data_IF_063977668672
#
_entry.id   IF_063977668672
#
_cell.length_a   1.000
_cell.length_b   1.000
_cell.length_c   1.000
_cell.angle_alpha   90.00
_cell.angle_beta   90.00
_cell.angle_gamma   90.00
#
_symmetry.space_group_name_H-M   'P 1'
#
loop_
_entity.id
_entity.type
_entity.pdbx_description
1 polymer ?
#
# COMPACT_ATOMS: atom_id res chain seq x y z
N UNK A 1 -50.23 42.48 38.39
CA UNK A 1 -49.07 42.56 38.07
C UNK A 1 -49.01 41.03 37.46
N UNK A 2 -49.17 40.85 35.84
CA UNK A 2 -49.22 39.73 35.33
C UNK A 2 -48.07 39.11 34.69
N UNK A 3 -47.12 38.11 35.02
CA UNK A 3 -45.76 37.48 35.34
C UNK A 3 -45.59 36.83 33.88
N UNK A 4 -45.55 36.90 32.74
CA UNK A 4 -45.54 36.29 31.28
C UNK A 4 -44.42 35.19 31.85
N UNK A 5 -44.17 34.06 31.91
CA UNK A 5 -43.38 32.85 32.07
C UNK A 5 -43.11 32.57 30.53
N UNK A 6 -42.41 33.05 29.78
CA UNK A 6 -42.41 32.57 28.11
C UNK A 6 -41.32 31.32 28.68
N UNK A 7 -41.81 30.13 28.30
CA UNK A 7 -41.30 29.23 28.30
C UNK A 7 -40.56 28.54 27.31
N UNK A 8 -38.71 28.75 27.11
CA UNK A 8 -38.42 28.58 25.99
C UNK A 8 -38.14 26.95 25.79
N UNK A 9 -39.11 26.55 24.62
CA UNK A 9 -39.22 25.27 24.64
C UNK A 9 -38.13 25.48 22.76
N UNK A 10 -37.30 25.41 23.37
CA UNK A 10 -35.79 24.87 22.49
C UNK A 10 -35.19 23.87 22.06
N UNK A 11 -35.56 22.78 22.06
CA UNK A 11 -35.13 21.61 21.80
C UNK A 11 -36.05 21.21 20.40
N UNK A 12 -36.11 21.47 19.19
CA UNK A 12 -36.58 20.70 18.30
C UNK A 12 -35.79 19.29 18.25
N UNK A 13 -36.68 18.26 18.66
CA UNK A 13 -36.30 17.06 18.35
C UNK A 13 -35.90 16.30 16.69
N UNK A 14 -35.67 17.08 15.85
CA UNK A 14 -35.78 16.95 14.71
C UNK A 14 -34.20 17.43 14.03
N UNK A 15 -33.14 17.48 15.10
CA UNK A 15 -31.56 17.60 14.67
C UNK A 15 -31.01 16.63 13.86
N UNK A 16 -31.52 15.86 13.86
CA UNK A 16 -31.04 14.47 13.06
C UNK A 16 -31.63 14.45 11.89
N UNK A 17 -32.03 15.37 11.02
CA UNK A 17 -32.92 15.04 10.32
C UNK A 17 -32.22 16.08 9.19
N UNK A 18 -31.26 17.01 9.65
CA UNK A 18 -30.24 17.82 9.19
C UNK A 18 -29.33 17.63 8.88
N UNK A 19 -28.74 16.59 9.85
CA UNK A 19 -27.33 16.19 9.66
C UNK A 19 -27.58 15.75 8.04
N UNK A 20 -27.24 16.61 6.81
CA UNK A 20 -26.36 16.20 5.19
C UNK A 20 -25.51 14.68 5.34
N UNK A 21 -26.09 14.06 4.99
CA UNK A 21 -24.91 12.61 5.14
C UNK A 21 -23.68 13.52 4.60
N UNK A 22 -22.50 12.64 4.86
CA UNK A 22 -21.37 13.53 4.69
C UNK A 22 -21.00 13.84 3.26
N UNK A 23 -21.43 15.10 2.69
CA UNK A 23 -21.18 15.61 1.04
C UNK A 23 -19.97 14.78 0.81
N UNK A 24 -19.91 13.68 -0.01
CA UNK A 24 -19.53 13.32 -1.18
C UNK A 24 -19.48 15.00 -2.05
N UNK A 25 -18.47 15.40 -2.02
CA UNK A 25 -18.16 16.75 -2.89
C UNK A 25 -19.28 17.04 -3.82
N UNK A 26 -20.64 17.28 -4.30
CA UNK A 26 -21.22 16.98 -5.30
C UNK A 26 -20.74 17.52 -6.80
N UNK A 27 -19.65 17.86 -6.45
CA UNK A 27 -18.77 19.13 -7.76
C UNK A 27 -17.46 17.76 -8.33
N UNK A 28 -17.19 16.93 -8.02
CA UNK A 28 -16.30 16.03 -8.10
C UNK A 28 -17.06 14.61 -9.46
N UNK A 29 -16.78 14.97 -10.38
CA UNK A 29 -17.48 13.93 -11.62
C UNK A 29 -16.97 12.80 -11.02
N UNK A 30 -17.92 11.59 -10.78
CA UNK A 30 -18.06 10.31 -10.81
C UNK A 30 -17.00 9.88 -11.54
N UNK A 31 -15.99 9.40 -11.50
CA UNK A 31 -15.17 8.82 -12.51
C UNK A 31 -15.58 7.29 -12.64
N UNK A 32 -15.89 7.46 -14.17
CA UNK A 32 -15.79 5.69 -14.01
C UNK A 32 -14.27 5.03 -14.86
N UNK A 33 -14.50 3.73 -13.74
CA UNK A 33 -13.60 3.09 -14.26
C UNK A 33 -13.36 2.30 -15.59
N UNK A 34 -14.66 2.09 -16.01
CA UNK A 34 -14.87 2.13 -17.67
C UNK A 34 -13.90 2.63 -18.86
N UNK A 35 -13.28 1.81 -19.35
CA UNK A 35 -11.90 2.12 -20.25
C UNK A 35 -10.21 1.76 -19.80
N UNK A 36 -9.93 1.87 -18.11
CA UNK A 36 -8.72 1.60 -17.60
C UNK A 36 -8.47 0.21 -17.64
N UNK A 37 -7.36 0.47 -18.09
CA UNK A 37 -6.98 -1.38 -18.16
C UNK A 37 -5.40 -1.24 -17.09
N UNK A 38 -5.32 -2.33 -16.57
CA UNK A 38 -3.76 -2.38 -15.53
C UNK A 38 -3.92 -3.95 -15.67
N UNK A 39 -2.26 -4.04 -15.60
CA UNK A 39 -1.71 -5.21 -15.96
C UNK A 39 -0.67 -5.48 -14.97
N UNK A 40 -0.27 -6.51 -14.32
CA UNK A 40 0.80 -6.96 -13.39
C UNK A 40 1.83 -6.56 -14.31
N UNK A 41 2.65 -5.78 -13.72
CA UNK A 41 4.08 -5.38 -14.51
C UNK A 41 5.20 -6.33 -14.44
N UNK A 42 5.78 -6.62 -15.56
CA UNK A 42 7.11 -7.01 -16.13
C UNK A 42 7.53 -7.97 -14.62
N UNK A 43 8.17 -7.47 -14.51
CA UNK A 43 9.16 -8.02 -12.97
C UNK A 43 8.74 -8.94 -12.05
N UNK A 44 6.60 -8.80 -12.14
CA UNK A 44 6.84 -9.53 -11.17
C UNK A 44 5.63 -10.41 -12.02
N UNK A 45 5.92 -10.95 -13.32
CA UNK A 45 5.23 -12.22 -13.98
C UNK A 45 5.99 -13.84 -13.70
N UNK A 46 7.24 -13.73 -13.26
CA UNK A 46 8.17 -14.46 -12.77
C UNK A 46 8.30 -14.47 -11.06
N UNK A 47 8.46 -15.72 -10.51
CA UNK A 47 9.19 -15.68 -9.50
C UNK A 47 10.58 -14.69 -8.61
N UNK A 48 10.21 -13.93 -7.76
CA UNK A 48 11.42 -13.11 -7.27
C UNK A 48 11.91 -13.58 -6.09
N UNK A 49 13.22 -13.87 -6.70
CA UNK A 49 14.18 -14.63 -5.74
C UNK A 49 15.78 -13.08 -5.17
N UNK A 50 14.95 -12.26 -3.74
CA UNK A 50 15.34 -11.30 -3.55
C UNK A 50 17.15 -11.63 -3.40
N UNK A 51 17.78 -12.62 -2.81
CA UNK A 51 18.65 -13.12 -3.10
C UNK A 51 19.88 -12.54 -4.04
N UNK A 52 18.96 -12.36 -5.63
CA UNK A 52 19.37 -12.73 -6.78
C UNK A 52 19.49 -10.95 -7.27
N UNK A 53 19.33 -10.31 -6.39
CA UNK A 53 18.77 -8.82 -6.84
C UNK A 53 19.43 -7.72 -6.07
N UNK A 54 19.93 -7.08 -6.38
CA UNK A 54 20.66 -5.77 -5.65
C UNK A 54 19.37 -5.06 -5.49
N UNK A 55 19.32 -4.22 -3.45
CA UNK A 55 18.17 -3.42 -3.17
C UNK A 55 17.66 -2.60 -4.05
N UNK A 56 18.29 -1.45 -4.35
CA UNK A 56 18.12 -1.08 -5.39
C UNK A 56 17.36 -1.31 -6.77
N UNK A 57 17.51 -2.35 -7.39
CA UNK A 57 17.02 -2.28 -8.11
C UNK A 57 15.34 -2.64 -8.56
N UNK A 58 14.67 -1.59 -10.10
CA UNK A 58 13.93 -1.40 -9.63
C UNK A 58 13.12 -2.63 -10.44
N UNK A 59 11.78 -2.71 -9.92
CA UNK A 59 10.59 -4.01 -9.91
C UNK A 59 9.38 -3.06 -10.55
N UNK A 60 9.14 -3.57 -11.91
CA UNK A 60 7.46 -2.95 -12.27
C UNK A 60 7.04 -4.24 -11.77
N UNK A 61 5.72 -3.46 -10.79
CA UNK A 61 4.81 -4.07 -10.01
C UNK A 61 3.02 -3.70 -10.80
N UNK A 62 3.00 -2.96 -11.57
CA UNK A 62 1.67 -2.15 -12.15
C UNK A 62 2.36 -1.66 -13.06
N UNK A 63 1.34 -1.78 -14.21
CA UNK A 63 1.66 -0.75 -15.68
C UNK A 63 -0.21 -0.57 -16.20
N UNK A 64 -0.07 0.53 -16.51
CA UNK A 64 -1.43 0.97 -17.06
C UNK A 64 -1.25 0.20 -18.72
N UNK A 65 -2.15 -0.04 -19.17
CA UNK A 65 -2.11 -0.21 -20.67
C UNK A 65 -3.15 0.20 -21.57
N UNK A 66 -3.86 0.56 -21.12
CA UNK A 66 -5.03 1.48 -21.67
C UNK A 66 -5.89 2.70 -20.60
N UNK A 67 -6.37 3.72 -21.12
CA UNK A 67 -7.20 4.47 -20.59
C UNK A 67 -7.79 5.48 -21.66
N UNK A 68 -8.75 5.73 -21.04
CA UNK A 68 -9.99 7.03 -21.55
C UNK A 68 -9.07 8.12 -22.37
N UNK A 69 -9.43 8.92 -23.08
CA UNK A 69 -8.30 10.62 -23.66
C UNK A 69 -8.60 11.23 -21.99
N UNK A 70 -8.06 11.23 -21.37
CA UNK A 70 -7.88 13.01 -20.44
C UNK A 70 -7.78 14.11 -20.55
N UNK A 71 -8.49 15.18 -19.88
CA UNK A 71 -8.17 16.46 -20.35
C UNK A 71 -7.01 17.07 -20.32
N UNK A 72 -6.75 17.86 -21.18
CA UNK A 72 -5.25 18.50 -21.23
C UNK A 72 -4.94 18.97 -19.88
N UNK A 73 -3.86 18.42 -19.34
CA UNK A 73 -2.58 18.78 -18.44
C UNK A 73 -2.91 17.70 -16.92
N UNK A 74 -3.90 16.66 -17.26
CA UNK A 74 -4.14 15.92 -16.59
C UNK A 74 -3.32 14.59 -16.71
N UNK A 75 -2.88 13.92 -15.62
CA UNK A 75 -1.82 13.13 -15.20
C UNK A 75 -2.28 11.88 -14.57
N UNK A 76 -2.12 10.44 -14.53
CA UNK A 76 -2.36 9.50 -14.36
C UNK A 76 -1.49 9.02 -13.06
N UNK A 77 -1.82 8.88 -11.90
CA UNK A 77 -1.49 8.64 -10.75
C UNK A 77 -1.36 6.45 -10.40
N UNK A 78 -0.81 5.90 -9.76
CA UNK A 78 -0.76 4.61 -9.45
C UNK A 78 -0.59 4.34 -7.94
N UNK A 79 -1.77 4.31 -6.87
CA UNK A 79 -1.05 3.49 -5.60
C UNK A 79 -1.21 2.14 -5.66
N UNK A 80 -0.28 1.12 -5.65
CA UNK A 80 -0.38 -0.03 -5.29
C UNK A 80 -0.36 -0.50 -3.89
N UNK A 81 -1.18 -1.90 -3.28
CA UNK A 81 -1.39 -2.54 -2.35
C UNK A 81 -1.50 -3.82 -2.77
N UNK A 82 -0.40 -4.25 -1.34
CA UNK A 82 -0.62 -6.18 -1.23
C UNK A 82 -1.08 -6.58 0.15
N UNK A 83 -1.43 -8.16 -0.28
CA UNK A 83 -1.77 -8.66 1.20
C UNK A 83 -1.23 -10.62 0.47
N UNK A 84 -1.60 -10.97 1.86
CA UNK A 84 -1.16 -12.64 1.83
C UNK A 84 -2.71 -13.26 1.20
N UNK A 85 -3.77 -12.85 0.85
CA UNK A 85 -4.79 -13.23 0.47
C UNK A 85 -5.60 -11.98 -0.09
N UNK A 86 -6.83 -12.85 -1.19
CA UNK A 86 -7.11 -11.75 -1.62
C UNK A 86 -8.67 -11.17 -1.20
N UNK A 87 -8.64 -11.22 -0.18
CA UNK A 87 -9.57 -10.11 0.76
C UNK A 87 -9.30 -8.98 0.51
N UNK A 88 -7.76 -8.60 0.72
CA UNK A 88 -7.71 -7.11 1.41
C UNK A 88 -7.92 -6.28 2.57
N UNK A 89 -8.49 -7.30 2.95
CA UNK A 89 -8.72 -7.00 4.78
C UNK A 89 -7.83 -5.82 5.19
N UNK A 90 -6.51 -6.09 5.27
CA UNK A 90 -5.48 -5.69 5.52
C UNK A 90 -4.06 -5.51 4.98
N UNK A 91 -4.41 -4.72 4.37
CA UNK A 91 -3.99 -4.44 2.80
C UNK A 91 -2.46 -3.57 2.88
N UNK A 92 -1.19 -3.81 2.97
CA UNK A 92 -0.02 -2.96 3.06
C UNK A 92 0.10 -2.07 1.57
N UNK A 93 0.48 -0.57 1.30
CA UNK A 93 0.60 -0.23 0.83
C UNK A 93 1.97 -0.40 0.25
N UNK A 94 2.39 -0.18 -1.44
CA UNK A 94 4.05 -0.26 -1.65
C UNK A 94 4.43 0.98 -2.42
N UNK A 95 5.12 1.48 -1.56
CA UNK A 95 6.10 2.70 -1.99
C UNK A 95 6.10 2.63 -3.25
N UNK A 96 5.65 2.82 -4.08
CA UNK A 96 5.85 2.84 -5.78
C UNK A 96 6.02 4.22 -6.11
N UNK A 97 6.88 4.32 -6.84
CA UNK A 97 7.38 5.36 -8.14
C UNK A 97 6.41 5.19 -9.30
N UNK A 98 5.98 6.43 -9.84
CA UNK A 98 4.72 6.07 -10.89
C UNK A 98 5.26 6.72 -11.93
N UNK A 99 5.96 6.42 -12.90
CA UNK A 99 6.26 7.07 -14.18
C UNK A 99 5.70 6.52 -15.64
N UNK A 100 5.18 7.33 -16.53
CA UNK A 100 4.06 7.08 -17.87
C UNK A 100 3.51 5.81 -17.48
N UNK A 101 2.77 6.06 -16.43
CA UNK A 101 1.42 5.13 -16.04
C UNK A 101 2.40 3.54 -15.73
N UNK A 102 3.54 3.64 -15.01
CA UNK A 102 3.98 1.89 -14.58
C UNK A 102 4.92 2.49 -13.30
N UNK A 103 3.81 1.93 -12.19
CA UNK A 103 4.69 1.85 -10.82
C UNK A 103 5.70 0.90 -10.61
N UNK A 104 6.73 1.48 -10.09
CA UNK A 104 7.61 0.82 -9.75
C UNK A 104 8.08 0.46 -8.38
N UNK A 105 8.62 0.13 -7.56
CA UNK A 105 9.69 -0.12 -6.21
C UNK A 105 10.59 -1.01 -6.53
N UNK A 106 11.51 -0.45 -5.60
CA UNK A 106 12.87 -1.32 -5.20
C UNK A 106 12.75 -2.71 -4.94
N UNK A 107 13.48 -3.78 -4.83
CA UNK A 107 13.64 -4.62 -4.56
C UNK A 107 14.04 -4.65 -3.06
N UNK A 108 14.74 -3.94 -2.59
CA UNK A 108 14.47 -4.04 -0.98
C UNK A 108 13.11 -4.02 -0.49
N UNK A 109 12.64 -2.71 -0.86
CA UNK A 109 11.38 -2.31 -0.55
C UNK A 109 9.98 -3.17 -0.50
N UNK A 110 10.19 -3.65 -1.18
CA UNK A 110 9.30 -4.91 -2.00
C UNK A 110 9.38 -5.95 -1.10
N UNK A 111 10.68 -6.17 -0.62
CA UNK A 111 11.35 -7.24 0.23
C UNK A 111 10.93 -7.37 1.94
N UNK A 112 11.33 -6.08 2.26
CA UNK A 112 10.81 -5.62 3.73
C UNK A 112 8.99 -6.01 3.59
N UNK A 113 8.06 -5.38 2.35
CA UNK A 113 6.92 -6.12 2.74
C UNK A 113 6.39 -6.95 2.77
N UNK A 114 6.97 -7.81 1.97
CA UNK A 114 6.82 -9.27 2.57
C UNK A 114 7.30 -9.81 3.49
N UNK A 115 8.19 -8.97 4.44
CA UNK A 115 8.65 -9.80 5.57
C UNK A 115 8.01 -9.28 6.84
N UNK A 116 7.31 -8.25 6.15
CA UNK A 116 6.21 -7.28 6.97
C UNK A 116 5.05 -8.54 7.01
N UNK A 117 4.58 -8.42 6.28
CA UNK A 117 3.18 -9.97 6.17
C UNK A 117 3.34 -11.00 6.28
N UNK A 118 4.83 -11.61 5.86
CA UNK A 118 5.14 -13.13 6.43
C UNK A 118 6.32 -13.51 7.33
N UNK A 119 6.72 -12.52 7.43
CA UNK A 119 8.11 -12.72 8.26
C UNK A 119 9.34 -12.69 7.88
N UNK A 120 10.60 -12.92 7.96
CA UNK A 120 11.95 -12.75 7.40
C UNK A 120 12.11 -14.28 7.41
N UNK A 121 11.66 -15.66 7.07
CA UNK A 121 11.84 -16.53 6.42
C UNK A 121 11.89 -16.87 5.47
N UNK A 122 13.32 -16.79 4.44
CA UNK A 122 13.41 -17.32 3.38
C UNK A 122 12.50 -18.38 2.52
N UNK A 123 11.25 -18.69 2.53
CA UNK A 123 10.33 -19.50 1.63
C UNK A 123 9.72 -18.41 0.68
N UNK A 124 9.18 -19.25 -0.26
CA UNK A 124 7.98 -18.52 -1.28
C UNK A 124 7.38 -18.30 -0.32
N UNK A 125 6.93 -16.87 -0.82
CA UNK A 125 5.33 -16.22 -0.87
C UNK A 125 4.46 -16.34 -1.75
N UNK A 126 3.62 -16.00 -1.53
CA UNK A 126 2.28 -15.57 -2.88
C UNK A 126 2.23 -14.04 -2.16
N UNK A 127 1.67 -13.24 -2.82
CA UNK A 127 1.31 -11.96 -2.43
C UNK A 127 -0.03 -12.00 -3.21
N UNK A 128 -0.86 -10.79 -2.97
CA UNK A 128 -1.98 -10.35 -4.21
C UNK A 128 -1.59 -8.77 -4.29
N UNK A 129 -2.04 -8.55 -5.61
CA UNK A 129 -1.50 -7.09 -5.79
C UNK A 129 -3.63 -6.61 -6.26
N UNK A 130 -3.62 -5.25 -5.63
CA UNK A 130 -4.03 -4.41 -6.32
C UNK A 130 -3.93 -3.03 -6.56
N UNK A 131 -4.71 -2.06 -7.58
CA UNK A 131 -4.62 -0.47 -7.65
C UNK A 131 -5.21 0.12 -7.52
N UNK A 132 -5.35 1.27 -6.81
CA UNK A 132 -5.98 2.65 -7.34
C UNK A 132 -5.07 3.25 -8.38
N UNK A 133 -6.48 3.44 -9.00
CA UNK A 133 -6.17 5.06 -10.10
C UNK A 133 -6.47 6.15 -9.33
N UNK A 134 -5.58 7.34 -9.97
CA UNK A 134 -5.83 8.16 -9.36
C UNK A 134 -6.06 9.51 -10.72
N UNK A 135 -6.95 10.01 -10.97
CA UNK A 135 -6.50 11.28 -12.10
C UNK A 135 -5.93 12.55 -11.77
N UNK A 136 -4.90 12.93 -11.99
CA UNK A 136 -4.24 14.00 -10.99
C UNK A 136 -4.37 15.27 -12.04
N UNK A 137 -5.17 16.64 -11.28
CA UNK A 137 -5.36 17.61 -12.26
C UNK A 137 -4.79 18.85 -11.45
N UNK A 138 -3.87 19.56 -12.18
CA UNK A 138 -3.71 20.85 -11.46
C UNK A 138 -3.83 20.77 -9.94
N UNK A 139 -5.17 20.84 -9.89
CA UNK A 139 -5.59 21.57 -8.25
C UNK A 139 -6.31 20.35 -7.44
N UNK A 140 -6.48 19.31 -7.90
CA UNK A 140 -7.04 18.04 -7.39
C UNK A 140 -6.53 16.67 -8.01
N UNK A 141 -6.41 15.72 -6.86
CA UNK A 141 -6.71 14.51 -7.12
C UNK A 141 -7.77 13.20 -7.13
N UNK A 142 -8.45 12.58 -7.89
CA UNK A 142 -9.19 12.27 -7.90
C UNK A 142 -9.04 10.52 -7.90
N UNK A 143 -9.54 9.90 -6.74
CA UNK A 143 -9.47 8.65 -7.15
C UNK A 143 -10.82 8.17 -7.92
N UNK A 144 -10.27 6.68 -8.32
CA UNK A 144 -11.55 5.70 -9.31
C UNK A 144 -12.28 5.10 -7.96
N UNK A 145 -13.40 5.03 -8.45
CA UNK A 145 -14.25 4.65 -7.13
C UNK A 145 -13.76 2.76 -6.71
N UNK A 146 -13.28 2.01 -7.82
CA UNK A 146 -13.14 1.03 -8.03
C UNK A 146 -11.42 0.56 -7.84
N UNK A 147 -10.98 -0.37 -7.53
CA UNK A 147 -9.59 -1.03 -7.09
C UNK A 147 -9.07 -2.28 -7.99
N UNK A 148 -8.37 -2.38 -8.79
CA UNK A 148 -8.20 -2.96 -10.09
C UNK A 148 -7.16 -4.43 -8.99
N UNK A 149 -7.99 -5.58 -9.24
CA UNK A 149 -6.68 -6.82 -8.79
C UNK A 149 -5.85 -6.74 -9.92
N UNK A 150 -4.46 -6.49 -10.06
CA UNK A 150 -3.23 -7.00 -11.06
C UNK A 150 -3.30 -8.63 -10.72
N UNK A 151 -3.09 -9.13 -9.84
CA UNK A 151 -2.46 -10.44 -9.95
C UNK A 151 -2.25 -11.02 -8.92
N UNK A 152 -0.73 -12.44 -8.76
CA UNK A 152 -0.25 -12.70 -7.49
C UNK A 152 1.50 -12.03 -7.85
N UNK A 153 2.22 -12.08 -7.19
CA UNK A 153 3.40 -11.90 -7.50
C UNK A 153 4.16 -13.19 -6.31
N UNK A 154 4.57 -13.87 -6.71
CA UNK A 154 5.54 -14.91 -5.69
C UNK A 154 6.95 -14.28 -5.76
N UNK A 155 7.18 -14.69 -4.55
CA UNK A 155 8.05 -13.73 -3.77
C UNK A 155 9.02 -14.54 -2.74
N UNK A 156 10.52 -14.59 -2.35
CA UNK A 156 11.07 -15.23 -1.47
C UNK A 156 12.39 -14.36 -1.42
N UNK A 157 12.44 -14.18 -0.07
CA UNK A 157 12.86 -13.40 0.69
C UNK A 157 14.31 -14.25 0.73
N UNK A 158 15.37 -12.84 1.00
CA UNK A 158 16.43 -13.33 1.43
C UNK A 158 16.77 -13.90 2.65
N UNK A 159 17.76 -15.19 3.28
CA UNK A 159 18.24 -15.71 3.75
C UNK A 159 19.00 -15.16 4.88
N UNK A 160 18.45 -14.50 6.19
CA UNK A 160 19.32 -13.69 6.96
C UNK A 160 20.67 -14.58 7.43
N UNK A 161 21.79 -13.96 6.72
CA UNK A 161 22.96 -14.16 7.63
C UNK A 161 22.92 -14.19 8.52
N UNK A 162 22.78 -15.67 9.35
CA UNK A 162 23.20 -15.51 10.41
C UNK A 162 25.10 -16.50 10.63
N UNK A 163 25.88 -15.44 11.42
CA UNK A 163 27.15 -16.12 11.39
C UNK A 163 26.71 -17.43 12.56
N UNK A 164 27.53 -18.55 11.62
CA UNK A 164 27.36 -19.87 12.33
C UNK A 164 28.67 -19.89 13.75
N UNK A 165 28.94 -18.82 14.09
CA UNK A 165 29.11 -18.82 14.88
C UNK A 165 28.96 -19.11 16.52
N UNK A 166 29.02 -19.76 17.14
CA UNK A 166 28.74 -19.71 18.91
C UNK A 166 29.72 -18.82 19.85
N UNK A 167 28.63 -17.68 20.38
CA UNK A 167 29.24 -16.80 20.86
C UNK A 167 28.93 -17.22 23.01
N UNK A 168 29.78 -16.92 23.74
CA UNK A 168 29.40 -16.68 25.12
C UNK A 168 29.19 -15.77 25.99
N UNK A 169 27.78 -16.00 26.23
CA UNK A 169 27.44 -14.40 26.82
C UNK A 169 27.46 -15.12 28.91
N UNK A 170 27.78 -14.19 29.19
CA UNK A 170 27.78 -14.96 30.90
C UNK A 170 28.58 -13.94 31.53
N UNK A 171 28.87 -14.49 32.64
CA UNK A 171 29.35 -13.71 34.01
C UNK A 171 31.36 -13.58 33.55
N UNK A 172 31.69 -14.22 32.18
CA UNK A 172 33.26 -14.15 31.64
C UNK A 172 33.11 -12.44 30.96
N UNK A 173 32.11 -12.22 30.24
CA UNK A 173 31.73 -11.20 29.59
C UNK A 173 30.91 -9.99 30.08
N UNK A 174 30.26 -10.39 31.15
CA UNK A 174 29.96 -9.36 32.33
C UNK A 174 28.45 -9.48 32.01
N UNK A 175 27.64 -10.39 31.23
CA UNK A 175 26.47 -10.06 29.96
C UNK A 175 26.57 -9.22 28.87
N UNK A 176 27.71 -8.66 28.75
CA UNK A 176 27.45 -7.47 27.51
C UNK A 176 27.63 -7.90 26.23
N UNK A 177 25.76 -8.14 25.73
CA UNK A 177 25.70 -8.49 24.49
C UNK A 177 26.72 -7.57 23.00
N UNK A 178 27.44 -6.76 23.71
CA UNK A 178 28.46 -6.36 22.51
C UNK A 178 29.99 -6.22 22.76
N UNK A 179 30.43 -7.47 23.78
CA UNK A 179 31.53 -8.17 24.21
C UNK A 179 31.81 -9.44 23.84
N UNK A 180 30.95 -10.08 22.64
CA UNK A 180 30.47 -10.98 22.91
C UNK A 180 31.88 -12.17 22.56
N UNK A 181 32.10 -13.44 23.00
CA UNK A 181 33.14 -14.29 23.14
C UNK A 181 33.30 -15.37 22.20
N UNK A 182 33.73 -14.99 20.77
CA UNK A 182 33.44 -15.96 20.50
C UNK A 182 34.16 -17.66 20.31
N UNK A 183 33.42 -18.88 20.02
CA UNK A 183 34.24 -19.64 20.29
C UNK A 183 34.91 -20.06 19.12
N UNK A 184 36.08 -20.34 18.75
CA UNK A 184 36.86 -20.96 17.32
C UNK A 184 36.89 -22.11 16.97
#
# INVERSE_FOLDING_TARGET
LLIFIEALTGCDDNVNDHFALPQTNPQEPVQNVEGFTLSLGSSCTAPILFKDLDDATLLEVAKLTDHPELTEGDTINLEVEVLKDETFTQAVPLPCSVKNGTASVTAGELEEVVKEIYGKAPYARTIYTRATIYIVSHTSAIALPEKITLGKIEATPEALFIDTAYYLIGDVNKWNSEALIKFG
#
